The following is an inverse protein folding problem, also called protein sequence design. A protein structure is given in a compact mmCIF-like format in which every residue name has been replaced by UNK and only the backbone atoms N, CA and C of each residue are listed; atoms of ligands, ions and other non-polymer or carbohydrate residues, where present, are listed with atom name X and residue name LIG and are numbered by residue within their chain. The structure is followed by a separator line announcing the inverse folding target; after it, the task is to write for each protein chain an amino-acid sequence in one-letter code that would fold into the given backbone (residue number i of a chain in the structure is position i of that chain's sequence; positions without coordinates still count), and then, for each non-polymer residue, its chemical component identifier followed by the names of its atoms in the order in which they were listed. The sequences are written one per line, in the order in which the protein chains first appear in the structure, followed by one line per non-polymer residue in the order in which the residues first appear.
data_IF_319083975847
#
_entry.id   IF_319083975847
#
_cell.length_a   1.000
_cell.length_b   1.000
_cell.length_c   1.000
_cell.angle_alpha   90.00
_cell.angle_beta   90.00
_cell.angle_gamma   90.00
#
_symmetry.space_group_name_H-M   'P 1'
#
loop_
_entity.id
_entity.type
_entity.pdbx_description
1 polymer ?
#
# COMPACT_ATOMS: atom_id res chain seq x y z
N UNK A 1 -9.05 -5.99 -0.17
CA UNK A 1 -7.55 -5.52 0.35
C UNK A 1 -7.87 -4.05 -0.61
N UNK A 2 -7.34 -3.13 -0.09
CA UNK A 2 -7.03 -2.42 -0.63
C UNK A 2 -5.93 -0.79 0.36
N UNK A 3 -4.89 -0.31 -0.80
CA UNK A 3 -4.06 0.39 -0.15
C UNK A 3 -4.47 1.84 -0.30
N UNK A 4 -4.66 2.58 0.66
CA UNK A 4 -5.11 3.98 0.87
C UNK A 4 -4.06 4.93 0.55
N UNK A 5 -4.31 6.48 0.37
CA UNK A 5 -2.57 7.44 0.48
C UNK A 5 -4.02 8.73 0.17
N UNK A 6 -3.42 8.97 1.46
CA UNK A 6 -4.00 10.45 1.67
C UNK A 6 -2.60 11.41 2.32
N UNK A 7 -2.47 12.72 1.18
CA UNK A 7 -1.97 13.47 1.67
C UNK A 7 -2.12 14.10 2.93
N UNK A 8 -0.76 13.77 3.70
CA UNK A 8 -1.33 14.12 5.03
C UNK A 8 -0.19 15.44 5.04
N UNK A 9 1.15 15.83 4.63
CA UNK A 9 1.90 16.66 4.56
C UNK A 9 2.21 17.20 3.07
N UNK A 10 3.25 18.77 3.10
CA UNK A 10 3.01 19.08 2.13
C UNK A 10 3.98 17.97 0.87
N UNK A 11 4.71 17.23 1.62
CA UNK A 11 6.05 16.61 0.64
C UNK A 11 5.67 15.01 1.27
N UNK A 12 4.61 14.79 2.15
CA UNK A 12 4.61 13.22 2.72
C UNK A 12 2.76 12.67 2.63
N UNK A 13 3.13 11.59 2.34
CA UNK A 13 1.26 10.84 2.05
C UNK A 13 1.07 10.07 3.40
N UNK A 14 0.30 9.67 3.91
CA UNK A 14 -0.35 8.37 4.86
C UNK A 14 -0.26 7.24 3.88
N UNK A 15 0.34 6.02 3.72
CA UNK A 15 -0.24 5.28 3.59
C UNK A 15 -0.71 3.92 4.33
N UNK A 16 -2.10 3.60 4.20
CA UNK A 16 -2.61 2.42 4.49
C UNK A 16 -2.90 1.01 4.24
N UNK A 17 -2.53 0.49 4.90
CA UNK A 17 -3.08 -1.44 4.35
C UNK A 17 -4.46 -1.51 4.80
N UNK A 18 -5.48 -1.86 4.23
CA UNK A 18 -6.73 -2.08 4.67
C UNK A 18 -7.05 -3.43 4.11
N UNK A 19 -7.66 -4.45 4.98
CA UNK A 19 -8.00 -6.20 5.02
C UNK A 19 -9.41 -5.80 5.07
N UNK A 20 -10.61 -5.88 4.76
CA UNK A 20 -11.55 -6.13 5.13
C UNK A 20 -12.14 -4.60 5.65
N UNK A 21 -11.40 -3.48 4.84
CA UNK A 21 -11.69 -2.57 5.84
C UNK A 21 -11.15 -1.84 6.97
N UNK A 22 -10.76 -2.81 8.01
CA UNK A 22 -9.64 -2.55 9.26
C UNK A 22 -7.71 -1.95 8.83
N UNK A 23 -7.35 -1.12 8.96
CA UNK A 23 -6.00 -0.55 8.74
C UNK A 23 -5.38 -1.88 9.21
N UNK A 24 -4.56 -2.49 8.72
CA UNK A 24 -3.33 -3.35 9.17
C UNK A 24 -1.60 -3.14 9.34
N UNK A 25 -1.62 -1.93 8.46
CA UNK A 25 0.04 -1.20 8.26
C UNK A 25 -0.81 -0.13 7.96
N UNK A 26 0.09 1.29 8.90
CA UNK A 26 -0.06 2.84 8.79
C UNK A 26 1.15 3.44 8.54
N UNK A 27 1.77 4.15 7.54
CA UNK A 27 3.12 4.79 7.40
C UNK A 27 2.94 6.13 6.65
N UNK A 28 3.77 6.98 7.58
CA UNK A 28 3.91 8.23 6.32
C UNK A 28 4.94 7.84 5.28
N UNK A 29 4.84 8.34 4.69
CA UNK A 29 5.94 8.49 3.58
C UNK A 29 5.98 9.41 2.45
N UNK A 30 7.30 9.89 1.87
CA UNK A 30 7.52 11.12 1.41
C UNK A 30 8.48 10.47 -0.04
N UNK A 31 7.01 10.17 -0.93
CA UNK A 31 7.78 9.86 -2.41
C UNK A 31 8.43 8.54 -2.50
N UNK A 32 8.56 7.64 -3.55
CA UNK A 32 9.19 6.39 -3.79
C UNK A 32 8.60 5.07 -3.38
N UNK A 33 9.89 4.29 -3.02
CA UNK A 33 9.34 2.93 -3.02
C UNK A 33 9.13 2.13 -1.12
N UNK A 34 8.45 2.00 -1.60
CA UNK A 34 8.08 1.41 0.21
C UNK A 34 6.85 0.21 0.40
N UNK A 35 7.01 -0.37 1.38
CA UNK A 35 6.14 -2.41 1.16
C UNK A 35 5.38 -1.68 2.54
N UNK A 36 3.95 -2.48 2.42
CA UNK A 36 3.01 -2.42 3.30
C UNK A 36 2.80 -4.06 3.69
N UNK A 37 2.71 -4.45 5.14
CA UNK A 37 2.68 -5.56 5.64
C UNK A 37 1.45 -5.93 6.08
N UNK A 38 0.84 -6.72 5.87
CA UNK A 38 -0.69 -7.58 7.02
C UNK A 38 -0.39 -8.15 8.07
N UNK A 39 0.57 -8.55 8.35
CA UNK A 39 1.19 -9.43 9.50
C UNK A 39 0.45 -10.24 10.31
N UNK A 40 -0.47 -11.02 9.57
CA UNK A 40 -1.06 -12.28 9.70
C UNK A 40 -0.64 -13.25 9.33
N UNK A 41 -1.18 -14.79 9.62
CA UNK A 41 -0.48 -15.83 8.86
C UNK A 41 -0.47 -15.83 7.06
N UNK A 42 -1.53 -15.22 6.51
CA UNK A 42 -1.08 -14.59 5.28
C UNK A 42 -0.05 -14.35 4.28
N UNK A 43 0.59 -13.57 5.52
CA UNK A 43 1.38 -11.87 5.32
C UNK A 43 1.31 -11.52 3.75
N UNK A 44 0.34 -10.46 3.20
CA UNK A 44 0.49 -9.79 2.71
C UNK A 44 1.39 -8.93 2.28
N UNK A 45 2.22 -8.63 1.65
CA UNK A 45 3.46 -7.65 1.19
C UNK A 45 2.98 -6.65 0.11
N UNK A 46 2.86 -5.51 0.15
CA UNK A 46 2.29 -4.32 -0.96
C UNK A 46 3.34 -4.05 -1.25
N UNK A 47 4.44 -3.87 -2.22
CA UNK A 47 5.00 -3.15 -2.89
C UNK A 47 4.61 -2.21 -3.52
N UNK A 48 4.66 -0.43 -3.25
CA UNK A 48 3.96 0.53 -3.91
C UNK A 48 5.33 1.31 -4.00
N UNK A 49 4.76 2.00 -5.44
CA UNK A 49 5.71 2.90 -6.21
C UNK A 49 5.20 4.16 -5.90
N UNK A 50 5.27 5.00 -5.56
CA UNK A 50 4.94 6.68 -5.06
C UNK A 50 5.69 7.70 -5.73
N UNK A 51 5.19 8.31 -7.07
CA UNK A 51 5.46 9.48 -7.51
C UNK A 51 6.11 10.58 -6.81
N UNK A 52 6.57 11.40 -6.55
CA UNK A 52 6.89 12.78 -6.05
C UNK A 52 5.74 13.88 -6.04
N UNK A 53 4.66 13.69 -7.28
CA UNK A 53 3.47 14.30 -7.63
C UNK A 53 2.49 13.71 -6.55
N UNK A 54 2.73 12.44 -5.99
CA UNK A 54 1.60 11.94 -4.89
C UNK A 54 0.99 10.33 -6.10
N UNK A 55 0.99 10.41 -7.43
CA UNK A 55 0.61 9.60 -7.85
C UNK A 55 1.21 8.14 -7.80
N UNK A 56 0.38 6.80 -7.67
CA UNK A 56 1.01 5.55 -7.39
C UNK A 56 1.04 5.25 -8.77
N UNK A 57 2.76 4.80 -9.09
CA UNK A 57 2.76 4.26 -10.53
C UNK A 57 2.76 2.50 -10.43
N UNK A 58 2.94 1.52 -9.50
CA UNK A 58 2.69 0.48 -9.11
C UNK A 58 2.77 0.10 -8.04
N UNK A 59 1.37 -1.06 -8.06
CA UNK A 59 1.51 -1.79 -6.76
C UNK A 59 1.38 -3.03 -7.00
N UNK A 60 2.31 -3.71 -6.56
CA UNK A 60 2.51 -5.15 -6.54
C UNK A 60 2.37 -6.02 -5.35
N UNK A 61 1.17 -7.00 -5.53
CA UNK A 61 0.70 -7.63 -3.91
C UNK A 61 1.35 -9.09 -4.21
N UNK A 62 2.47 -9.25 -2.74
CA UNK A 62 2.82 -10.52 -3.09
C UNK A 62 2.17 -11.61 -1.65
N UNK A 63 1.69 -12.69 -1.76
CA UNK A 63 1.29 -13.45 -0.73
C UNK A 63 1.92 -14.44 -0.60
N UNK A 64 2.66 -15.60 0.09
CA UNK A 64 3.59 -16.54 0.18
C UNK A 64 2.45 -17.26 -0.02
N UNK A 65 1.69 -17.57 -0.63
CA UNK A 65 0.31 -18.52 -0.90
C UNK A 65 0.23 -18.53 -2.33
N UNK A 66 1.28 -18.07 -3.23
CA UNK A 66 1.30 -17.96 -4.52
C UNK A 66 0.07 -17.21 -5.01
N UNK A 67 -0.10 -15.81 -4.76
CA UNK A 67 -1.33 -14.94 -4.74
C UNK A 67 -1.70 -14.66 -6.41
N UNK A 68 -3.17 -14.92 -6.53
CA UNK A 68 -4.24 -14.52 -7.03
C UNK A 68 -3.47 -12.41 -7.42
N UNK A 69 -3.84 -12.24 -8.56
CA UNK A 69 -3.69 -10.68 -8.85
C UNK A 69 -5.11 -10.12 -8.60
N UNK A 70 -4.77 -9.45 -7.90
CA UNK A 70 -6.04 -8.23 -7.02
C UNK A 70 -5.95 -6.78 -8.09
N UNK A 71 -7.15 -6.45 -8.03
CA UNK A 71 -7.53 -5.37 -8.39
C UNK A 71 -6.65 -4.03 -8.12
N UNK A 72 -6.55 -3.02 -8.94
CA UNK A 72 -5.92 -1.52 -9.40
C UNK A 72 -6.47 -0.96 -8.14
N UNK A 73 -5.38 -0.69 -7.27
CA UNK A 73 -5.42 1.43 -6.46
C UNK A 73 -6.24 1.71 -7.38
N UNK A 74 -7.27 2.22 -6.11
CA UNK A 74 -8.52 3.19 -6.55
C UNK A 74 -7.48 4.61 -6.32
N UNK A 75 -7.75 5.74 -6.97
CA UNK A 75 -7.17 6.59 -6.68
C UNK A 75 -7.88 7.48 -5.06
#
# INVERSE_FOLDING_TARGET
MVVELDQALFVAYRARLLIDGVPRDERNVVGGSFRLHSGDEAQVVVEVELSWWGKVRRAAVRTPAGGVPLEPVRD
#
